data_IF_120775826576
#
_entry.id   IF_120775826576
#
_cell.length_a   1.000
_cell.length_b   1.000
_cell.length_c   1.000
_cell.angle_alpha   90.00
_cell.angle_beta   90.00
_cell.angle_gamma   90.00
#
_symmetry.space_group_name_H-M   'P 1'
#
loop_
_entity.id
_entity.type
_entity.pdbx_description
1 polymer ?
#
# COMPACT_ATOMS: atom_id res chain seq x y z
N UNK A 1 -8.21 2.60 6.80
CA UNK A 1 -8.17 4.05 7.05
C UNK A 1 -8.68 4.35 8.22
N UNK A 2 -8.61 5.67 9.24
CA UNK A 2 -9.32 5.75 9.83
C UNK A 2 -10.31 6.55 9.90
N UNK A 3 -11.68 6.44 10.19
CA UNK A 3 -12.87 7.13 9.43
C UNK A 3 -12.77 8.73 9.99
N UNK A 4 -12.70 8.89 10.88
CA UNK A 4 -13.07 10.22 11.86
C UNK A 4 -11.64 10.62 11.71
N UNK A 5 -10.59 10.56 10.80
CA UNK A 5 -9.30 10.89 11.25
C UNK A 5 -8.60 10.87 9.78
N UNK A 6 -8.89 11.69 8.81
CA UNK A 6 -8.07 11.40 7.82
C UNK A 6 -6.83 12.16 7.17
N UNK A 7 -6.26 12.67 8.45
CA UNK A 7 -5.30 13.42 8.64
C UNK A 7 -3.74 12.68 7.65
N UNK A 8 -3.41 11.91 8.12
CA UNK A 8 -2.45 10.64 7.98
C UNK A 8 -2.59 10.34 6.59
N UNK A 9 -3.66 10.38 5.76
CA UNK A 9 -3.99 9.56 4.67
C UNK A 9 -3.90 11.02 3.77
N UNK A 10 -4.46 11.91 3.61
CA UNK A 10 -4.66 12.97 2.94
C UNK A 10 -2.95 13.83 2.78
N UNK A 11 -2.05 13.39 4.71
CA UNK A 11 -0.89 13.87 4.11
C UNK A 11 -0.16 13.02 3.38
N UNK A 12 -0.12 12.24 3.23
CA UNK A 12 0.43 11.27 2.38
C UNK A 12 0.22 10.85 1.14
N UNK A 13 -1.23 11.32 0.95
CA UNK A 13 -1.76 11.50 -0.59
C UNK A 13 -1.01 12.87 -1.53
N UNK A 14 -0.49 13.93 -0.31
CA UNK A 14 0.13 15.66 -0.54
C UNK A 14 1.41 15.78 -1.18
N UNK A 15 2.67 13.95 -0.60
CA UNK A 15 3.63 13.47 -1.28
C UNK A 15 3.63 13.23 -2.17
N UNK A 16 2.72 13.08 -2.73
CA UNK A 16 3.06 12.54 -4.54
C UNK A 16 3.28 13.73 -5.75
N UNK A 17 4.26 14.07 -5.99
CA UNK A 17 4.40 14.84 -7.02
C UNK A 17 3.58 15.33 -8.22
N UNK A 18 2.48 14.12 -8.34
CA UNK A 18 1.36 13.85 -9.48
C UNK A 18 0.49 14.46 -9.26
N UNK A 19 -0.70 15.51 -10.27
CA UNK A 19 -1.62 15.70 -9.93
C UNK A 19 -2.95 14.71 -9.62
N UNK A 20 -2.92 13.95 -10.44
CA UNK A 20 -3.61 12.38 -9.97
C UNK A 20 -2.61 11.49 -9.84
N UNK A 21 -2.10 10.60 -8.45
CA UNK A 21 -1.21 10.10 -8.33
C UNK A 21 -2.02 8.58 -8.01
N UNK A 22 -1.05 7.72 -8.57
CA UNK A 22 -1.64 6.09 -8.68
C UNK A 22 -0.91 5.83 -7.08
N UNK A 23 -2.23 5.31 -6.09
CA UNK A 23 -1.95 5.00 -4.71
C UNK A 23 -2.15 3.30 -4.66
N UNK A 24 -1.65 2.68 -4.08
CA UNK A 24 -1.38 1.37 -3.93
C UNK A 24 -1.42 0.83 -2.49
N UNK A 25 -2.49 -0.03 -2.23
CA UNK A 25 -2.66 0.11 -0.57
C UNK A 25 -2.03 -1.67 -0.56
N UNK A 26 -1.18 -1.92 0.19
CA UNK A 26 -0.84 -3.71 0.54
C UNK A 26 -1.50 -3.81 2.05
N UNK A 27 -2.36 -4.50 1.98
CA UNK A 27 -3.14 -4.84 3.28
C UNK A 27 -2.45 -6.25 3.95
N UNK A 28 -1.73 -6.86 3.56
CA UNK A 28 -1.16 -8.19 4.06
C UNK A 28 -0.76 -8.18 4.97
N UNK A 29 -0.58 -7.33 6.17
CA UNK A 29 -0.33 -7.58 7.39
C UNK A 29 -1.71 -7.73 8.51
N UNK A 30 -2.97 -7.60 7.52
CA UNK A 30 -3.99 -8.26 7.63
C UNK A 30 -4.81 -9.03 7.97
N UNK A 31 -3.64 -10.06 6.90
CA UNK A 31 -4.23 -10.90 6.08
C UNK A 31 -5.42 -10.58 4.78
N UNK A 32 -5.00 -9.55 4.13
CA UNK A 32 -5.52 -8.82 2.90
C UNK A 32 -6.95 -9.15 3.16
N UNK A 33 -7.61 -8.30 4.72
CA UNK A 33 -8.99 -8.17 4.99
C UNK A 33 -9.71 -7.34 4.30
N UNK A 34 -10.96 -7.84 3.77
CA UNK A 34 -12.16 -7.09 2.82
C UNK A 34 -12.55 -6.11 3.22
N UNK A 35 -12.93 -6.15 4.64
CA UNK A 35 -12.94 -4.54 5.50
C UNK A 35 -12.12 -3.70 5.53
N UNK A 36 -10.68 -3.69 5.69
CA UNK A 36 -10.05 -2.86 5.27
C UNK A 36 -9.78 -2.53 3.97
N UNK A 37 -9.52 -3.16 2.91
CA UNK A 37 -9.59 -2.61 1.66
C UNK A 37 -10.60 -1.35 1.56
N UNK A 38 -11.94 -2.33 1.79
CA UNK A 38 -13.40 -1.36 1.79
C UNK A 38 -13.17 0.18 2.23
N UNK A 39 -12.44 0.23 3.19
CA UNK A 39 -12.11 0.94 4.28
C UNK A 39 -11.13 2.35 3.24
N UNK A 40 -10.28 1.56 2.92
CA UNK A 40 -8.87 1.79 1.64
C UNK A 40 -10.07 2.87 0.39
N UNK A 41 -10.42 2.17 -0.08
CA UNK A 41 -11.53 2.26 -1.28
C UNK A 41 -12.34 3.09 -1.01
N UNK A 42 -13.19 3.16 0.48
CA UNK A 42 -14.24 4.42 0.36
C UNK A 42 -13.66 5.52 0.78
N UNK A 43 -12.00 5.58 1.30
CA UNK A 43 -11.70 6.96 1.60
C UNK A 43 -10.89 7.63 0.29
N UNK A 44 -10.22 6.95 -0.35
CA UNK A 44 -9.26 7.29 -1.59
C UNK A 44 -10.42 7.44 -2.89
N UNK A 45 -11.22 6.95 -2.77
CA UNK A 45 -12.14 7.23 -4.22
C UNK A 45 -13.13 7.99 -4.16
N UNK A 46 -12.92 9.23 -2.81
CA UNK A 46 -13.32 10.46 -2.74
C UNK A 46 -12.23 11.55 -3.13
N UNK A 47 -10.62 11.13 -3.65
CA UNK A 47 -9.72 11.65 -3.40
C UNK A 47 -9.59 11.86 -4.89
N UNK A 48 -8.86 12.83 -5.41
CA UNK A 48 -7.92 13.21 -6.54
C UNK A 48 -6.73 12.06 -6.99
N UNK A 49 -7.05 10.92 -6.95
CA UNK A 49 -5.96 9.70 -7.15
C UNK A 49 -6.59 8.64 -7.49
N UNK A 50 -5.69 7.42 -8.16
CA UNK A 50 -6.15 6.05 -8.83
C UNK A 50 -5.81 5.51 -7.66
N UNK A 51 -6.80 4.87 -6.83
CA UNK A 51 -6.18 3.90 -6.10
C UNK A 51 -6.13 2.36 -6.52
N UNK A 52 -5.21 1.47 -5.68
CA UNK A 52 -5.48 0.35 -6.17
C UNK A 52 -4.95 -0.43 -4.73
N UNK A 53 -5.03 -2.12 -4.76
CA UNK A 53 -4.31 -2.94 -3.61
C UNK A 53 -4.02 -4.08 -4.26
N UNK A 54 -2.72 -4.05 -3.29
CA UNK A 54 -2.10 -5.85 -3.78
C UNK A 54 -2.46 -6.57 -2.99
N UNK A 55 -3.17 -7.21 -3.05
CA UNK A 55 -3.20 -8.59 -2.11
C UNK A 55 -2.70 -9.88 -2.71
N UNK A 56 -1.74 -10.67 -1.42
CA UNK A 56 -0.79 -11.72 -2.29
C UNK A 56 -1.56 -13.02 -1.83
N UNK A 57 -2.60 -13.14 -1.47
CA UNK A 57 -3.91 -14.10 -1.32
C UNK A 57 -4.34 -14.32 -2.83
N UNK A 58 -4.51 -12.78 -3.58
CA UNK A 58 -5.44 -12.94 -4.50
C UNK A 58 -4.55 -11.74 -5.33
N UNK A 59 -3.23 -12.15 -5.89
CA UNK A 59 -2.66 -11.35 -6.87
C UNK A 59 -2.78 -10.78 -8.05
N UNK A 60 -3.40 -9.54 -8.25
CA UNK A 60 -3.33 -8.72 -9.32
C UNK A 60 -2.91 -9.15 -10.25
N UNK A 61 -1.88 -9.47 -10.98
CA UNK A 61 -1.15 -9.90 -11.84
C UNK A 61 0.02 -10.82 -11.45
N UNK A 62 0.67 -11.49 -12.32
CA UNK A 62 1.99 -12.39 -12.15
C UNK A 62 2.82 -11.50 -11.62
N UNK A 63 3.10 -10.63 -12.44
CA UNK A 63 4.33 -9.60 -12.60
C UNK A 63 4.09 -8.82 -11.32
N UNK A 64 4.57 -8.75 -10.32
CA UNK A 64 4.23 -8.06 -8.45
C UNK A 64 5.47 -7.09 -8.96
N UNK A 65 6.54 -6.92 -9.85
CA UNK A 65 7.43 -5.91 -9.54
C UNK A 65 6.74 -4.73 -11.12
N UNK A 66 6.74 -4.87 -11.78
CA UNK A 66 5.93 -4.31 -12.82
C UNK A 66 4.42 -3.28 -12.25
N UNK A 67 3.59 -4.05 -11.53
CA UNK A 67 2.65 -3.70 -10.76
C UNK A 67 2.88 -2.56 -9.97
N UNK A 68 4.10 -3.33 -8.94
CA UNK A 68 4.30 -1.85 -8.07
C UNK A 68 5.72 -0.80 -8.81
N UNK A 69 6.25 -1.20 -9.78
CA UNK A 69 6.89 0.02 -9.73
C UNK A 69 6.31 1.01 -10.85
N UNK A 70 4.90 0.78 -11.48
CA UNK A 70 3.96 1.70 -12.20
C UNK A 70 3.36 2.33 -10.63
N UNK A 71 3.48 2.42 -9.66
CA UNK A 71 2.66 3.34 -8.50
C UNK A 71 3.05 4.41 -7.90
N UNK A 72 2.76 5.48 -7.87
CA UNK A 72 3.66 6.95 -7.39
C UNK A 72 3.77 6.49 -5.80
N UNK A 73 2.71 5.69 -5.10
CA UNK A 73 2.68 5.30 -3.57
C UNK A 73 2.01 4.43 -3.17
N UNK A 74 3.14 3.70 -2.17
CA UNK A 74 2.45 2.48 -1.96
C UNK A 74 2.37 2.49 -0.20
N UNK A 75 1.29 2.20 -0.06
CA UNK A 75 0.46 2.80 1.47
C UNK A 75 0.32 1.20 2.28
N UNK A 76 1.11 0.65 3.30
CA UNK A 76 0.97 -0.54 4.01
C UNK A 76 0.43 -0.71 5.06
N UNK A 77 -0.61 -1.14 5.10
CA UNK A 77 -1.80 -1.62 6.67
C UNK A 77 -1.16 -2.22 7.49
N UNK A 78 -1.91 -2.08 8.77
CA UNK A 78 -1.04 -2.28 10.04
C UNK A 78 -1.83 -3.61 10.25
N UNK A 79 -1.27 -4.38 11.60
CA UNK A 79 -1.76 -5.76 12.32
C UNK A 79 -0.40 -6.85 12.46
N UNK A 80 -0.40 -7.70 11.67
CA UNK A 80 0.70 -8.53 12.03
C UNK A 80 1.83 -8.11 11.78
N UNK A 81 2.94 -7.98 12.22
CA UNK A 81 4.39 -7.41 11.14
C UNK A 81 5.58 -8.39 10.87
N UNK A 82 5.00 -9.55 11.70
CA UNK A 82 5.27 -11.07 11.53
C UNK A 82 5.08 -12.00 10.58
N UNK A 83 3.72 -12.24 10.43
CA UNK A 83 3.12 -12.66 9.18
C UNK A 83 3.26 -11.67 7.91
N UNK A 84 3.38 -10.54 7.82
CA UNK A 84 3.77 -9.63 7.02
C UNK A 84 5.40 -9.82 6.15
N UNK A 85 5.78 -9.93 7.16
CA UNK A 85 7.23 -10.42 6.88
C UNK A 85 7.44 -11.60 6.35
N UNK A 86 7.23 -12.64 7.11
CA UNK A 86 7.18 -13.96 6.11
C UNK A 86 6.61 -14.07 4.86
N UNK A 87 5.43 -13.92 4.70
CA UNK A 87 5.08 -13.40 3.41
C UNK A 87 5.98 -12.57 2.28
N UNK A 88 5.94 -11.55 2.70
CA UNK A 88 6.88 -10.74 1.82
C UNK A 88 8.26 -11.38 1.30
N UNK A 89 9.09 -11.89 2.06
CA UNK A 89 10.30 -12.59 1.88
C UNK A 89 10.31 -14.01 0.99
N UNK A 90 8.71 -14.23 1.32
CA UNK A 90 8.50 -15.28 0.26
C UNK A 90 8.01 -15.26 -1.12
N UNK A 91 7.15 -14.21 -1.19
CA UNK A 91 7.35 -13.41 -2.58
C UNK A 91 7.99 -12.41 -2.90
N UNK A 92 9.29 -12.42 -2.37
CA UNK A 92 10.08 -11.22 -2.61
C UNK A 92 9.98 -10.20 -3.14
N UNK A 93 8.72 -9.52 -2.51
CA UNK A 93 7.93 -8.29 -2.18
C UNK A 93 8.37 -6.95 -1.15
N UNK A 94 9.61 -7.62 -0.90
CA UNK A 94 10.63 -7.09 0.17
C UNK A 94 11.37 -6.30 -0.95
N UNK A 95 12.17 -7.22 -1.70
CA UNK A 95 12.93 -6.44 -2.56
C UNK A 95 12.55 -5.56 -3.33
N UNK A 96 11.22 -6.02 -4.17
CA UNK A 96 10.47 -5.29 -4.73
C UNK A 96 10.25 -3.32 -4.38
N UNK A 97 9.77 -3.61 -2.89
CA UNK A 97 9.60 -2.48 -2.42
C UNK A 97 10.53 -1.63 -1.93
N UNK A 98 12.41 -2.17 -2.16
CA UNK A 98 13.14 -1.60 -1.56
C UNK A 98 13.76 -0.98 -3.35
N UNK A 99 13.24 -1.79 -4.24
CA UNK A 99 13.75 -1.16 -5.56
C UNK A 99 13.03 0.24 -5.85
N UNK A 100 10.97 0.29 -5.50
CA UNK A 100 10.50 0.87 -5.56
C UNK A 100 10.85 2.56 -4.96
N UNK A 101 11.32 2.02 -3.65
CA UNK A 101 11.75 3.67 -2.70
C UNK A 101 12.99 3.85 -3.67
N UNK A 102 14.02 3.14 -3.46
CA UNK A 102 15.03 3.74 -4.39
C UNK A 102 14.72 4.47 -6.17
N UNK A 103 13.65 4.17 -6.56
CA UNK A 103 12.75 4.94 -7.90
C UNK A 103 12.14 6.02 -6.83
N UNK A 104 12.06 6.44 -5.63
CA UNK A 104 11.94 7.67 -5.37
C UNK A 104 9.82 7.30 -5.58
N UNK A 105 9.38 5.94 -5.25
CA UNK A 105 8.21 5.93 -4.93
C UNK A 105 7.81 6.05 -3.43
N UNK A 106 6.84 7.02 -2.98
CA UNK A 106 6.52 7.37 -1.84
C UNK A 106 6.26 6.03 -1.36
N UNK A 107 7.00 5.55 -0.30
CA UNK A 107 6.31 4.57 1.07
C UNK A 107 6.20 5.12 2.39
N UNK A 108 5.25 4.52 2.80
CA UNK A 108 4.23 5.09 4.27
C UNK A 108 3.46 3.41 4.54
N UNK A 109 3.11 3.62 6.12
CA UNK A 109 2.63 2.84 6.54
C UNK A 109 2.25 2.91 7.97
N UNK A 110 1.08 2.16 8.43
CA UNK A 110 0.58 2.30 9.82
C UNK A 110 1.33 1.07 10.36
N UNK A 111 1.22 1.48 12.13
CA UNK A 111 1.88 0.54 12.64
C UNK A 111 2.41 -0.66 12.31
N UNK A 112 2.08 -2.31 11.75
CA UNK A 112 3.09 -3.07 11.28
C UNK A 112 3.42 -2.49 10.32
N UNK A 113 2.84 -1.83 8.97
CA UNK A 113 3.34 -1.27 7.77
C UNK A 113 4.48 -0.08 8.41
N UNK A 114 5.03 0.38 9.35
CA UNK A 114 5.51 1.17 9.62
C UNK A 114 6.81 0.70 10.43
N UNK A 115 6.73 -0.33 10.47
CA UNK A 115 8.00 -1.44 11.69
C UNK A 115 8.83 -2.35 10.07
N UNK A 116 8.16 -2.84 9.15
CA UNK A 116 8.48 -3.25 8.28
C UNK A 116 9.46 -3.08 7.38
#
# INVERSE_FOLDING_TARGET
MEPDNPLLDLYILKQAKKTTPKVCFIPTASGDSDHYISRYYSFFNKQNCKPSHLSLFRPPTRDLEEFILEKDIIYVGGRNTRNLLVLWKEWGLDNILRKAWNQGIVLAGVSAGSIC
#
